data_IF_412886107492
#
_entry.id   IF_412886107492
#
_cell.length_a   1.000
_cell.length_b   1.000
_cell.length_c   1.000
_cell.angle_alpha   90.00
_cell.angle_beta   90.00
_cell.angle_gamma   90.00
#
_symmetry.space_group_name_H-M   'P 1'
#
loop_
_entity.id
_entity.type
_entity.pdbx_description
1 polymer ?
#
# COMPACT_ATOMS: atom_id res chain seq x y z
N UNK A 1 -6.42 7.49 10.37
CA UNK A 1 -6.61 7.07 11.16
C UNK A 1 -7.84 7.95 12.07
N UNK A 2 -7.55 9.33 12.47
CA UNK A 2 -8.26 10.06 12.54
C UNK A 2 -9.74 10.67 12.11
N UNK A 3 -9.97 10.18 11.03
CA UNK A 3 -11.84 9.84 10.77
C UNK A 3 -12.09 8.74 10.55
N UNK A 4 -11.48 7.45 10.12
CA UNK A 4 -12.07 6.20 10.46
C UNK A 4 -12.20 5.90 11.23
N UNK A 5 -11.54 6.00 12.82
CA UNK A 5 -12.11 5.85 14.05
C UNK A 5 -13.29 6.55 14.32
N UNK A 6 -13.69 7.67 14.18
CA UNK A 6 -14.89 8.41 14.28
C UNK A 6 -15.91 7.72 13.83
N UNK A 7 -15.73 7.58 12.21
CA UNK A 7 -16.62 6.57 11.38
C UNK A 7 -16.96 5.74 11.54
N UNK A 8 -16.06 5.01 12.01
CA UNK A 8 -16.16 3.09 12.55
C UNK A 8 -16.90 3.17 13.65
N UNK A 9 -16.90 4.43 14.73
CA UNK A 9 -17.68 4.48 15.68
C UNK A 9 -19.38 4.79 15.19
N UNK A 10 -19.59 5.52 14.19
CA UNK A 10 -20.92 5.96 14.08
C UNK A 10 -21.22 5.03 13.58
N UNK A 11 -20.60 4.09 12.82
CA UNK A 11 -21.24 3.00 11.65
C UNK A 11 -21.86 1.94 12.92
N UNK A 12 -20.71 1.66 14.21
CA UNK A 12 -20.87 0.54 15.19
C UNK A 12 -22.35 1.28 15.93
N UNK A 13 -22.25 2.20 16.01
CA UNK A 13 -23.38 2.82 17.05
C UNK A 13 -25.08 2.82 16.33
N UNK A 14 -24.98 2.84 15.30
CA UNK A 14 -25.81 3.19 14.32
C UNK A 14 -26.30 1.77 14.27
N UNK A 15 -25.08 0.72 13.50
CA UNK A 15 -25.85 -0.64 13.57
C UNK A 15 -26.43 -1.28 14.78
N UNK A 16 -25.71 -0.87 15.99
CA UNK A 16 -26.55 -1.17 17.28
C UNK A 16 -27.82 -0.69 17.84
N UNK A 17 -27.87 0.53 17.34
CA UNK A 17 -29.29 1.25 17.65
C UNK A 17 -30.59 0.85 16.80
N UNK A 18 -30.05 0.28 15.49
CA UNK A 18 -31.04 -0.87 14.74
C UNK A 18 -31.16 -1.87 15.13
N UNK A 19 -30.47 -2.51 15.69
CA UNK A 19 -30.38 -4.18 15.99
C UNK A 19 -31.39 -4.12 17.76
N UNK A 20 -30.97 -2.60 18.73
CA UNK A 20 -31.97 -2.94 19.53
C UNK A 20 -33.25 -2.31 19.41
N UNK A 21 -33.72 -1.50 18.62
CA UNK A 21 -34.92 -1.25 18.43
C UNK A 21 -35.76 -1.56 17.31
N UNK A 22 -34.75 -2.63 16.64
CA UNK A 22 -35.60 -3.87 15.89
C UNK A 22 -35.95 -4.95 16.41
N UNK A 23 -35.42 -5.08 18.04
CA UNK A 23 -35.69 -6.31 18.96
C UNK A 23 -34.26 -7.36 17.95
N UNK A 24 -33.69 -6.97 17.40
CA UNK A 24 -33.53 -8.46 16.55
C UNK A 24 -31.91 -8.70 17.39
N UNK A 25 -31.83 -8.44 18.41
CA UNK A 25 -30.79 -8.74 19.77
C UNK A 25 -31.27 -9.20 20.74
N UNK A 26 -32.17 -9.74 20.79
CA UNK A 26 -33.16 -10.44 21.54
C UNK A 26 -33.05 -12.04 21.05
N UNK A 27 -32.99 -12.26 19.79
CA UNK A 27 -33.00 -13.64 18.77
C UNK A 27 -32.50 -14.57 19.41
N UNK A 28 -31.00 -14.27 19.60
CA UNK A 28 -30.38 -15.52 20.33
C UNK A 28 -30.28 -16.29 21.42
N UNK A 29 -31.22 -14.88 22.15
CA UNK A 29 -31.52 -15.24 24.16
C UNK A 29 -32.59 -16.29 23.47
N UNK A 30 -33.35 -15.83 22.66
CA UNK A 30 -34.79 -16.95 22.44
C UNK A 30 -34.22 -18.06 21.87
N UNK A 31 -33.55 -17.82 20.77
CA UNK A 31 -32.74 -19.37 20.28
C UNK A 31 -32.27 -20.03 21.26
N UNK A 32 -31.55 -19.59 22.35
CA UNK A 32 -31.07 -20.31 23.36
C UNK A 32 -31.79 -21.03 24.21
N UNK A 33 -33.04 -20.66 25.08
CA UNK A 33 -34.38 -20.62 25.71
C UNK A 33 -34.59 -21.29 24.78
N UNK A 34 -35.00 -21.52 23.30
CA UNK A 34 -35.98 -22.37 22.53
C UNK A 34 -35.02 -23.88 22.30
N UNK A 35 -33.75 -23.89 21.77
CA UNK A 35 -33.11 -25.20 22.02
C UNK A 35 -32.56 -26.10 23.54
N UNK A 36 -32.78 -25.28 23.93
CA UNK A 36 -33.08 -26.04 25.72
C UNK A 36 -34.06 -26.35 26.18
N UNK A 37 -35.13 -25.84 25.88
CA UNK A 37 -36.53 -26.44 25.88
C UNK A 37 -36.44 -27.55 25.16
N UNK A 38 -35.90 -27.64 23.74
CA UNK A 38 -36.28 -28.63 22.57
C UNK A 38 -35.77 -30.12 23.28
N UNK A 39 -34.30 -29.63 23.59
CA UNK A 39 -33.68 -30.67 24.47
C UNK A 39 -33.98 -32.18 25.65
N UNK A 40 -34.46 -30.13 26.46
CA UNK A 40 -34.79 -30.96 28.06
C UNK A 40 -36.49 -32.03 27.69
N UNK A 41 -37.48 -31.71 26.24
CA UNK A 41 -38.28 -32.86 25.95
C UNK A 41 -37.86 -34.04 25.07
N UNK A 42 -36.76 -33.78 24.70
CA UNK A 42 -35.92 -34.68 23.61
C UNK A 42 -35.71 -35.94 24.50
N UNK A 43 -34.60 -35.44 25.60
CA UNK A 43 -34.17 -36.03 27.00
C UNK A 43 -34.97 -36.67 27.56
N UNK A 44 -36.28 -36.42 27.45
CA UNK A 44 -38.00 -37.60 27.78
C UNK A 44 -38.11 -37.38 29.21
N UNK A 45 -39.22 -37.34 29.57
CA UNK A 45 -40.05 -36.92 31.11
C UNK A 45 -39.78 -38.14 31.98
N UNK A 46 -38.70 -39.32 31.98
CA UNK A 46 -38.80 -40.38 32.70
C UNK A 46 -37.73 -39.89 34.32
N UNK A 47 -37.36 -39.34 34.49
CA UNK A 47 -36.14 -38.87 35.85
C UNK A 47 -36.65 -37.56 36.06
N UNK A 48 -37.49 -37.64 36.93
CA UNK A 48 -37.76 -36.11 37.87
C UNK A 48 -36.74 -35.24 38.42
N UNK A 49 -35.48 -35.21 38.21
CA UNK A 49 -34.55 -34.32 38.99
C UNK A 49 -33.53 -34.06 37.04
N UNK A 50 -34.43 -34.23 35.94
CA UNK A 50 -33.88 -33.66 34.42
C UNK A 50 -34.64 -32.07 34.59
N UNK A 51 -35.55 -32.10 35.25
CA UNK A 51 -36.12 -30.66 34.75
C UNK A 51 -35.23 -29.56 35.69
N UNK A 52 -34.62 -29.85 36.93
CA UNK A 52 -33.63 -28.87 37.76
C UNK A 52 -32.07 -28.93 36.50
N UNK A 53 -31.70 -29.86 36.27
CA UNK A 53 -30.54 -29.79 35.30
C UNK A 53 -30.71 -29.47 34.15
N UNK A 54 -31.74 -29.06 33.51
CA UNK A 54 -32.09 -28.41 32.49
C UNK A 54 -32.61 -27.11 32.88
N UNK A 55 -33.03 -26.45 33.47
CA UNK A 55 -33.37 -25.13 34.28
C UNK A 55 -31.56 -24.26 34.53
N UNK A 56 -30.76 -25.81 35.21
CA UNK A 56 -29.52 -24.90 35.59
C UNK A 56 -28.49 -24.86 34.31
N UNK A 57 -29.03 -25.71 33.21
CA UNK A 57 -28.13 -24.83 31.65
C UNK A 57 -28.87 -23.83 31.05
N UNK A 58 -29.77 -23.62 31.08
CA UNK A 58 -30.55 -22.63 30.79
C UNK A 58 -30.01 -21.60 31.34
N UNK A 59 -30.02 -21.45 32.89
CA UNK A 59 -29.68 -20.24 33.40
C UNK A 59 -28.29 -19.68 33.09
N UNK A 60 -27.33 -20.68 33.56
CA UNK A 60 -26.00 -20.44 32.80
C UNK A 60 -25.70 -20.18 31.12
N UNK A 61 -26.40 -20.37 30.60
CA UNK A 61 -26.27 -20.35 29.37
C UNK A 61 -26.78 -18.77 28.62
N UNK A 62 -28.22 -18.22 29.67
CA UNK A 62 -28.62 -17.27 29.69
C UNK A 62 -27.60 -16.24 30.41
N UNK A 63 -26.98 -16.74 31.24
CA UNK A 63 -26.14 -15.67 32.08
C UNK A 63 -24.48 -15.69 31.05
N UNK A 64 -24.12 -16.56 30.79
CA UNK A 64 -23.14 -16.32 29.95
C UNK A 64 -23.35 -15.44 28.42
N UNK A 65 -24.63 -15.58 27.69
CA UNK A 65 -25.07 -14.72 26.85
C UNK A 65 -25.51 -13.19 27.01
N UNK A 66 -25.73 -12.70 28.60
CA UNK A 66 -25.94 -11.61 29.22
C UNK A 66 -24.68 -10.60 29.32
N UNK A 67 -23.51 -11.56 29.86
CA UNK A 67 -22.07 -10.83 29.90
C UNK A 67 -21.48 -11.02 28.58
N UNK A 68 -21.84 -11.49 27.51
CA UNK A 68 -21.17 -11.05 26.12
C UNK A 68 -21.67 -10.21 25.54
N UNK A 69 -23.05 -9.63 25.82
CA UNK A 69 -24.07 -8.38 25.26
C UNK A 69 -23.60 -7.65 26.46
N UNK A 70 -23.33 -7.57 27.68
CA UNK A 70 -22.22 -6.52 28.15
C UNK A 70 -21.23 -6.01 27.98
N UNK A 71 -20.68 -6.96 27.68
CA UNK A 71 -19.45 -6.71 27.15
C UNK A 71 -18.94 -6.27 25.66
N UNK A 72 -20.10 -6.66 24.61
CA UNK A 72 -20.19 -6.25 23.74
C UNK A 72 -21.02 -4.86 22.82
N UNK A 73 -22.02 -4.79 23.97
CA UNK A 73 -23.29 -3.64 23.32
C UNK A 73 -23.26 -2.37 24.57
N UNK A 74 -22.42 -2.15 25.75
CA UNK A 74 -22.98 -1.67 27.06
C UNK A 74 -21.44 -0.67 26.71
N UNK A 75 -21.41 0.69 26.88
CA UNK A 75 -20.41 1.86 26.65
C UNK A 75 -19.74 1.74 28.04
N UNK A 76 -18.52 1.23 28.51
CA UNK A 76 -18.30 1.50 30.02
C UNK A 76 -17.20 2.25 29.88
N UNK A 77 -16.53 2.45 28.54
CA UNK A 77 -15.16 3.08 28.22
C UNK A 77 -14.79 4.35 28.26
N UNK A 78 -14.70 5.33 28.23
CA UNK A 78 -14.16 6.43 27.75
C UNK A 78 -13.40 6.74 26.40
N UNK A 79 -13.19 6.63 25.35
CA UNK A 79 -12.35 6.74 24.13
C UNK A 79 -12.18 8.08 23.31
N UNK A 80 -11.02 9.13 23.16
CA UNK A 80 -10.89 9.59 22.28
C UNK A 80 -10.89 9.39 20.93
N UNK A 81 -12.17 9.98 20.30
CA UNK A 81 -12.68 9.33 19.03
C UNK A 81 -11.51 10.06 17.98
N UNK A 82 -11.00 11.21 17.99
CA UNK A 82 -10.20 11.98 16.71
C UNK A 82 -8.98 12.89 18.15
N UNK A 83 -8.56 12.62 18.66
CA UNK A 83 -7.09 13.13 18.90
C UNK A 83 -6.07 12.89 18.40
N UNK A 84 -5.56 13.80 18.20
CA UNK A 84 -3.93 13.72 17.29
C UNK A 84 -3.33 13.76 18.14
N UNK A 85 -2.60 12.76 18.22
CA UNK A 85 -1.52 12.62 19.21
C UNK A 85 -0.15 12.54 18.61
N UNK A 86 0.94 13.40 19.25
CA UNK A 86 2.03 13.28 18.48
C UNK A 86 3.17 12.96 19.39
N UNK A 87 3.78 11.87 19.36
CA UNK A 87 4.45 11.20 20.09
C UNK A 87 5.77 12.20 20.43
N UNK A 88 5.48 13.09 21.85
CA UNK A 88 6.38 13.47 22.16
C UNK A 88 7.86 12.90 22.30
N UNK A 89 8.08 11.72 22.60
CA UNK A 89 9.40 10.83 22.81
C UNK A 89 9.97 10.69 21.67
N UNK A 90 9.20 10.87 20.45
CA UNK A 90 9.53 10.57 18.97
C UNK A 90 10.08 11.78 18.41
N UNK A 91 9.67 12.86 18.63
CA UNK A 91 10.04 14.31 18.53
C UNK A 91 11.22 15.09 19.11
N UNK A 92 11.16 14.46 20.55
CA UNK A 92 12.43 14.63 20.96
C UNK A 92 13.51 13.77 20.25
N UNK A 93 13.67 12.54 19.97
CA UNK A 93 14.52 11.95 19.30
C UNK A 93 14.86 11.99 18.14
N UNK A 94 14.17 12.45 17.17
CA UNK A 94 14.10 13.13 15.83
C UNK A 94 14.37 14.40 15.73
N UNK A 95 14.61 15.55 16.89
CA UNK A 95 14.87 16.91 17.11
C UNK A 95 13.82 17.54 16.35
N UNK A 96 12.84 17.15 15.41
CA UNK A 96 11.57 18.19 15.02
C UNK A 96 10.79 18.59 16.22
N UNK A 97 10.24 19.91 16.13
CA UNK A 97 9.37 20.43 16.44
C UNK A 97 7.70 19.32 16.37
N UNK A 98 6.75 19.04 17.28
CA UNK A 98 5.55 18.76 17.42
C UNK A 98 4.90 19.39 16.31
N UNK A 99 4.50 19.25 15.36
CA UNK A 99 3.50 20.15 14.60
C UNK A 99 2.27 19.86 14.97
N UNK A 100 1.44 21.27 14.94
CA UNK A 100 0.23 21.91 15.71
C UNK A 100 -0.82 20.97 14.62
N UNK A 101 -2.03 21.31 14.76
CA UNK A 101 -2.97 20.56 13.79
C UNK A 101 -3.14 22.29 13.14
N UNK A 102 -2.76 22.85 13.14
CA UNK A 102 -2.97 24.64 12.55
C UNK A 102 -1.90 24.47 11.81
N UNK A 103 -0.69 23.59 11.43
CA UNK A 103 0.46 24.16 10.87
C UNK A 103 0.16 23.24 9.55
N UNK A 104 -1.40 22.19 9.38
CA UNK A 104 -0.89 21.57 8.56
C UNK A 104 -1.82 21.60 7.41
N UNK A 105 -2.62 22.96 7.02
CA UNK A 105 -3.50 23.93 6.39
C UNK A 105 -4.70 23.34 6.07
N UNK A 106 -5.01 22.12 7.50
CA UNK A 106 -6.32 21.51 7.35
C UNK A 106 -7.25 22.02 8.81
N UNK A 107 -6.80 23.16 9.02
CA UNK A 107 -7.13 23.53 10.44
C UNK A 107 -9.10 23.67 10.99
N UNK A 108 -9.04 24.09 9.76
CA UNK A 108 -10.51 24.14 10.08
C UNK A 108 -11.46 22.88 10.15
N UNK A 109 -11.22 21.78 8.86
CA UNK A 109 -11.41 20.69 9.33
C UNK A 109 -11.43 20.30 10.41
N UNK A 110 -10.34 20.59 10.92
CA UNK A 110 -9.62 19.43 12.51
C UNK A 110 -10.26 20.20 13.61
N UNK A 111 -10.26 21.20 13.56
CA UNK A 111 -11.25 21.99 14.65
C UNK A 111 -13.15 22.01 14.99
N UNK A 112 -13.37 21.44 13.57
CA UNK A 112 -14.64 21.26 14.09
C UNK A 112 -14.83 19.48 14.48
N UNK A 113 -13.72 18.71 14.25
CA UNK A 113 -14.11 17.35 15.09
C UNK A 113 -12.80 17.13 15.65
N UNK A 114 -12.04 17.96 16.64
CA UNK A 114 -11.07 17.50 17.36
C UNK A 114 -11.96 17.69 18.40
N UNK A 115 -11.46 16.86 19.27
CA UNK A 115 -11.51 16.17 20.76
C UNK A 115 -13.11 15.40 20.91
N UNK A 116 -13.53 14.25 19.69
CA UNK A 116 -14.34 14.15 19.93
C UNK A 116 -14.35 12.96 20.67
N UNK A 117 -14.85 12.78 21.89
CA UNK A 117 -15.08 11.34 22.85
C UNK A 117 -16.14 11.10 22.88
N UNK A 118 -16.24 9.38 23.42
CA UNK A 118 -17.26 8.79 23.36
C UNK A 118 -17.30 7.44 24.19
N UNK A 119 -18.23 7.04 24.86
CA UNK A 119 -18.44 5.82 25.22
C UNK A 119 -18.63 4.82 24.54
N UNK A 120 -17.74 4.34 24.80
CA UNK A 120 -17.31 2.70 23.76
C UNK A 120 -17.18 1.42 24.48
N UNK A 121 -17.83 0.10 23.95
CA UNK A 121 -17.95 -1.51 24.67
C UNK A 121 -16.26 -1.48 25.11
N UNK A 122 -16.15 -2.24 25.99
CA UNK A 122 -14.70 -3.20 26.06
C UNK A 122 -14.10 -3.46 24.85
N UNK A 123 -14.85 -4.63 23.75
CA UNK A 123 -13.88 -5.01 22.90
C UNK A 123 -13.82 -4.30 21.90
N UNK A 124 -14.30 -2.92 21.84
CA UNK A 124 -13.98 -1.80 20.90
C UNK A 124 -13.19 -0.89 21.09
N UNK A 125 -13.14 -0.35 22.65
CA UNK A 125 -11.81 -0.17 22.72
C UNK A 125 -10.40 -0.89 22.95
N UNK A 126 -10.70 -2.22 23.24
CA UNK A 126 -9.55 -3.22 22.50
C UNK A 126 -9.20 -3.01 21.65
N UNK A 127 -9.64 -3.26 20.58
CA UNK A 127 -9.63 -3.87 18.93
C UNK A 127 -8.93 -1.77 18.74
N UNK A 128 -9.89 -0.62 19.33
CA UNK A 128 -9.04 0.63 18.94
C UNK A 128 -7.35 0.88 19.72
N UNK A 129 -7.21 0.22 20.88
CA UNK A 129 -5.90 0.18 21.57
C UNK A 129 -5.19 -0.34 20.77
N UNK A 130 -5.17 -1.77 19.88
CA UNK A 130 -4.46 -2.54 19.22
C UNK A 130 -4.37 -1.83 18.03
N UNK A 131 -4.75 -1.65 17.35
CA UNK A 131 -4.65 -0.69 16.14
C UNK A 131 -3.78 0.44 16.26
N UNK A 132 -3.92 1.53 17.10
CA UNK A 132 -3.37 2.89 18.21
C UNK A 132 -1.88 2.54 18.17
N UNK A 133 -1.84 1.06 18.54
CA UNK A 133 0.00 0.22 19.42
C UNK A 133 0.27 -0.08 18.06
N UNK A 134 -0.07 -0.91 16.68
CA UNK A 134 0.30 -1.37 15.74
C UNK A 134 0.74 -0.23 15.11
N UNK A 135 -0.38 0.96 14.44
CA UNK A 135 0.18 2.22 13.85
C UNK A 135 1.49 2.92 14.54
N UNK A 136 1.28 3.06 15.92
CA UNK A 136 2.22 4.02 16.72
C UNK A 136 3.76 3.39 16.69
N UNK A 137 3.45 1.71 16.56
CA UNK A 137 5.31 0.68 16.29
C UNK A 137 5.26 0.80 14.88
N UNK A 138 4.52 1.29 14.08
CA UNK A 138 4.96 1.08 12.50
C UNK A 138 5.44 2.57 11.85
N UNK A 139 5.02 3.99 12.78
CA UNK A 139 5.74 5.19 12.59
C UNK A 139 6.81 5.22 13.64
N UNK A 140 6.85 4.37 14.49
CA UNK A 140 8.39 4.35 15.76
C UNK A 140 9.52 3.70 14.38
N UNK A 141 8.93 2.74 13.69
CA UNK A 141 10.01 2.27 12.70
C UNK A 141 10.66 3.17 11.30
N UNK A 142 10.10 4.18 11.00
CA UNK A 142 10.53 4.66 10.37
C UNK A 142 11.61 5.99 10.80
N UNK A 143 12.66 6.15 10.06
CA UNK A 143 13.81 6.77 10.45
C UNK A 143 13.58 8.27 11.03
N UNK A 144 14.56 8.61 11.54
CA UNK A 144 14.35 10.47 11.74
C UNK A 144 14.65 10.92 10.13
N UNK A 145 14.37 12.40 9.95
CA UNK A 145 14.84 12.84 8.50
C UNK A 145 14.26 12.41 7.25
N UNK A 146 13.27 11.35 7.94
CA UNK A 146 12.43 10.57 6.29
C UNK A 146 10.90 11.49 6.14
N UNK A 147 10.78 12.92 5.91
CA UNK A 147 9.58 13.02 5.23
C UNK A 147 9.02 12.95 3.90
N UNK A 148 8.48 11.51 4.28
CA UNK A 148 7.91 10.83 2.63
C UNK A 148 6.92 11.41 2.02
N UNK A 149 6.42 12.79 2.38
CA UNK A 149 5.36 13.69 1.54
C UNK A 149 6.22 14.68 1.16
N UNK A 150 7.20 14.96 1.88
CA UNK A 150 8.44 15.55 0.72
C UNK A 150 9.19 15.00 0.54
N UNK A 151 9.22 13.97 0.09
CA UNK A 151 9.85 13.03 -0.66
C UNK A 151 9.09 12.37 -2.06
N UNK A 152 7.84 12.66 -1.64
CA UNK A 152 7.03 12.22 -2.99
C UNK A 152 6.80 13.12 -3.52
N UNK A 153 6.65 14.25 -2.78
CA UNK A 153 6.57 15.69 -3.68
C UNK A 153 7.65 15.70 -4.69
N UNK A 154 8.84 15.42 -4.11
CA UNK A 154 9.93 15.94 -4.77
C UNK A 154 9.82 14.43 -6.04
N UNK A 155 9.79 13.69 -6.22
CA UNK A 155 9.68 12.44 -7.28
C UNK A 155 8.38 13.23 -7.34
N UNK A 156 6.96 13.43 -7.43
CA UNK A 156 6.46 13.57 -8.32
C UNK A 156 6.82 15.24 -9.44
N UNK A 157 7.37 15.93 -8.39
CA UNK A 157 8.08 16.79 -9.22
C UNK A 157 9.37 16.74 -9.82
N UNK A 158 10.27 15.67 -9.86
CA UNK A 158 11.06 15.24 -10.73
C UNK A 158 10.67 15.20 -12.27
N UNK A 159 11.05 15.62 -12.99
CA UNK A 159 10.83 15.71 -14.78
C UNK A 159 11.81 15.45 -15.34
N UNK A 160 12.06 15.54 -16.75
CA UNK A 160 12.79 15.12 -17.58
C UNK A 160 13.09 16.28 -18.07
N UNK A 161 13.80 16.90 -17.31
CA UNK A 161 13.67 18.61 -17.97
C UNK A 161 14.75 18.96 -19.43
N UNK A 162 15.72 17.67 -19.39
CA UNK A 162 16.23 17.52 -20.89
C UNK A 162 15.44 17.32 -22.23
N UNK A 163 15.22 18.08 -22.92
CA UNK A 163 14.37 17.85 -24.03
C UNK A 163 14.49 16.58 -24.64
N UNK A 164 15.87 16.74 -24.97
CA UNK A 164 16.50 15.52 -26.33
C UNK A 164 16.45 14.22 -25.31
N UNK A 165 16.86 13.89 -23.82
CA UNK A 165 16.50 13.10 -23.63
C UNK A 165 15.16 12.03 -23.05
N UNK A 166 14.03 13.61 -23.10
CA UNK A 166 12.33 13.48 -23.10
C UNK A 166 12.06 12.68 -24.55
N UNK A 167 12.64 13.48 -25.74
CA UNK A 167 12.59 12.98 -26.70
C UNK A 167 12.99 11.01 -26.76
N UNK A 168 14.23 11.21 -26.48
CA UNK A 168 15.21 9.56 -25.99
C UNK A 168 13.89 8.54 -25.59
N UNK A 169 13.44 8.98 -24.69
CA UNK A 169 12.57 7.83 -23.98
C UNK A 169 11.42 7.69 -25.05
N UNK A 170 10.60 8.46 -25.55
CA UNK A 170 9.83 8.41 -26.04
C UNK A 170 10.10 7.28 -27.53
N UNK A 171 11.52 7.85 -28.28
CA UNK A 171 12.14 6.68 -29.29
C UNK A 171 12.63 5.07 -28.51
N UNK A 172 12.96 5.19 -27.66
CA UNK A 172 12.86 4.19 -27.01
C UNK A 172 11.73 3.43 -26.53
N UNK A 173 10.67 3.95 -26.44
CA UNK A 173 9.39 3.40 -26.16
C UNK A 173 8.91 2.98 -27.21
N UNK A 174 8.67 3.54 -28.36
CA UNK A 174 8.46 3.54 -29.49
C UNK A 174 9.10 2.20 -30.35
N UNK A 175 10.69 2.05 -30.03
CA UNK A 175 11.47 1.52 -30.93
C UNK A 175 11.76 0.00 -30.22
N UNK A 176 11.14 -0.16 -29.09
CA UNK A 176 11.86 -0.83 -27.88
C UNK A 176 11.02 -1.50 -27.16
N UNK A 177 10.03 -1.06 -26.61
CA UNK A 177 8.71 -1.08 -25.63
C UNK A 177 7.98 -1.73 -26.17
N UNK A 178 7.13 -0.65 -27.26
CA UNK A 178 6.52 -1.44 -27.80
C UNK A 178 6.37 -2.71 -28.61
N UNK A 179 7.00 -3.03 -29.53
CA UNK A 179 7.67 -3.69 -30.23
C UNK A 179 7.88 -5.37 -29.21
N UNK A 180 8.31 -5.40 -28.19
CA UNK A 180 8.63 -6.22 -26.96
C UNK A 180 7.10 -6.51 -26.43
N UNK A 181 6.62 -5.45 -25.90
CA UNK A 181 5.12 -5.67 -25.30
C UNK A 181 4.30 -6.56 -26.53
N UNK A 182 4.38 -5.96 -27.69
CA UNK A 182 3.68 -6.89 -28.61
C UNK A 182 3.71 -7.96 -28.81
N UNK A 183 5.31 -8.70 -29.03
CA UNK A 183 5.37 -9.46 -29.00
C UNK A 183 5.20 -10.82 -27.80
N UNK A 184 5.14 -9.98 -26.34
CA UNK A 184 4.80 -10.43 -25.39
C UNK A 184 3.20 -11.01 -25.76
N UNK A 185 2.65 -10.30 -25.75
CA UNK A 185 1.39 -10.69 -26.02
C UNK A 185 0.97 -11.41 -27.07
N UNK A 186 1.92 -11.50 -27.95
CA UNK A 186 1.89 -12.52 -29.21
C UNK A 186 2.13 -13.99 -28.64
N UNK A 187 3.19 -14.04 -27.66
CA UNK A 187 3.97 -15.82 -27.29
C UNK A 187 3.09 -15.83 -26.21
N UNK A 188 2.53 -14.96 -25.53
CA UNK A 188 1.43 -15.55 -24.31
C UNK A 188 2.79 -16.32 -23.11
N UNK A 189 3.35 -15.97 -22.69
CA UNK A 189 4.52 -17.22 -21.90
C UNK A 189 3.83 -16.80 -20.57
N UNK A 190 3.69 -17.89 -19.71
CA UNK A 190 3.53 -18.14 -18.37
C UNK A 190 4.65 -17.03 -17.82
N UNK A 191 3.55 -15.69 -17.26
CA UNK A 191 4.29 -15.29 -16.08
C UNK A 191 4.12 -15.18 -14.96
N UNK A 192 4.88 -14.92 -14.15
CA UNK A 192 4.41 -14.71 -12.49
C UNK A 192 3.97 -13.79 -12.22
N UNK A 193 3.49 -13.24 -10.86
CA UNK A 193 3.06 -12.21 -10.52
C UNK A 193 4.06 -10.89 -10.50
N UNK A 194 5.26 -10.71 -10.33
CA UNK A 194 6.22 -10.31 -10.42
C UNK A 194 6.54 -10.14 -11.83
N UNK A 195 7.13 -10.60 -12.91
CA UNK A 195 6.87 -10.73 -14.27
C UNK A 195 5.95 -9.85 -14.31
N UNK A 196 4.38 -10.40 -14.35
CA UNK A 196 3.14 -9.53 -14.48
C UNK A 196 3.66 -8.23 -14.40
N UNK A 197 3.54 -7.73 -13.39
CA UNK A 197 4.09 -6.11 -12.85
C UNK A 197 5.29 -5.72 -13.11
N UNK A 198 6.48 -6.18 -13.73
CA UNK A 198 7.54 -6.02 -14.21
C UNK A 198 7.33 -5.25 -15.94
N UNK A 199 6.48 -6.41 -16.75
CA UNK A 199 6.42 -5.97 -17.98
C UNK A 199 5.92 -4.98 -18.38
N UNK A 200 5.25 -4.13 -17.13
CA UNK A 200 4.20 -2.80 -17.30
C UNK A 200 5.20 -1.49 -17.96
N UNK A 201 6.88 -1.57 -18.08
CA UNK A 201 7.58 -0.45 -17.89
C UNK A 201 8.47 -0.87 -18.86
N UNK A 202 8.86 1.03 -19.47
CA UNK A 202 10.13 0.46 -19.86
C UNK A 202 11.65 -0.01 -20.26
N UNK A 203 11.94 -0.08 -18.08
CA UNK A 203 13.11 -0.76 -17.88
C UNK A 203 13.16 -1.99 -17.75
N UNK A 204 12.09 -3.03 -17.67
CA UNK A 204 11.68 -4.24 -17.45
C UNK A 204 12.38 -4.85 -17.63
N UNK A 205 12.87 -5.75 -16.43
CA UNK A 205 14.20 -6.59 -16.44
C UNK A 205 13.77 -7.42 -16.85
N UNK A 206 12.59 -8.68 -17.20
CA UNK A 206 12.28 -9.30 -17.91
C UNK A 206 12.55 -9.20 -19.47
N UNK A 207 12.18 -8.00 -20.15
CA UNK A 207 12.74 -8.06 -21.78
C UNK A 207 14.09 -7.71 -21.75
N UNK A 208 14.95 -6.98 -20.70
CA UNK A 208 15.88 -6.75 -20.65
C UNK A 208 17.03 -8.27 -20.26
N UNK A 209 16.52 -9.17 -19.44
CA UNK A 209 17.18 -9.89 -19.10
C UNK A 209 16.98 -11.83 -19.83
N UNK A 210 15.76 -11.73 -20.57
CA UNK A 210 14.78 -12.85 -21.62
C UNK A 210 15.75 -12.51 -22.86
N UNK A 211 16.07 -13.81 -23.77
CA UNK A 211 16.62 -13.16 -25.07
C UNK A 211 14.96 -13.00 -25.82
N UNK A 212 15.75 -12.67 -26.74
CA UNK A 212 14.41 -12.39 -27.98
C UNK A 212 13.84 -11.76 -27.66
N UNK A 213 13.73 -10.63 -26.51
CA UNK A 213 12.95 -8.91 -26.61
C UNK A 213 13.90 -8.32 -27.22
N UNK A 214 15.02 -7.38 -25.91
CA UNK A 214 15.32 -5.84 -25.90
C UNK A 214 16.96 -6.42 -26.80
N UNK A 215 17.38 -7.97 -26.70
CA UNK A 215 18.53 -7.80 -28.18
C UNK A 215 17.62 -8.50 -29.51
N UNK A 216 16.98 -8.13 -29.23
CA UNK A 216 16.47 -8.65 -30.95
C UNK A 216 16.24 -7.01 -31.84
N UNK A 217 15.50 -6.16 -30.73
CA UNK A 217 15.39 -5.00 -31.17
C UNK A 217 15.93 -3.94 -31.33
N UNK A 218 15.98 -3.13 -31.99
CA UNK A 218 17.34 -1.66 -32.26
C UNK A 218 16.69 -0.67 -32.19
N UNK A 219 17.31 -0.07 -32.32
CA UNK A 219 16.82 1.85 -32.45
C UNK A 219 16.94 1.47 -33.90
N UNK A 220 15.65 2.69 -34.43
CA UNK A 220 15.58 2.72 -35.97
C UNK A 220 16.15 3.94 -36.22
N UNK A 221 16.77 4.87 -35.26
CA UNK A 221 17.53 6.08 -35.73
C UNK A 221 18.87 5.74 -35.40
N UNK A 222 20.17 6.05 -36.16
CA UNK A 222 21.48 6.02 -35.17
C UNK A 222 21.54 7.22 -34.72
N UNK A 223 22.29 6.36 -33.24
CA UNK A 223 22.68 6.94 -32.11
C UNK A 223 23.82 7.60 -31.87
N UNK A 224 24.36 8.63 -31.70
CA UNK A 224 25.85 9.35 -31.45
C UNK A 224 26.43 8.55 -30.64
N UNK A 225 26.29 8.16 -29.70
CA UNK A 225 26.96 7.76 -28.18
C UNK A 225 27.20 6.12 -28.41
N UNK A 226 26.79 5.66 -30.18
CA UNK A 226 27.15 4.24 -29.94
C UNK A 226 28.09 4.34 -31.40
N UNK A 227 29.20 4.27 -31.66
CA UNK A 227 29.48 3.78 -32.73
C UNK A 227 29.22 2.79 -34.14
N UNK A 228 28.67 3.31 -35.58
CA UNK A 228 28.17 2.25 -35.99
C UNK A 228 29.64 0.77 -36.35
N UNK A 229 28.85 -0.06 -36.36
CA UNK A 229 29.59 -1.40 -36.53
C UNK A 229 28.93 -2.43 -37.80
N UNK A 230 29.86 -2.89 -38.50
CA UNK A 230 29.48 -2.92 -39.71
C UNK A 230 28.66 -4.59 -39.58
N UNK A 231 29.19 -5.08 -38.37
CA UNK A 231 28.40 -6.65 -38.02
C UNK A 231 27.13 -6.51 -37.45
N UNK A 232 27.29 -5.72 -36.33
CA UNK A 232 26.04 -5.20 -35.85
C UNK A 232 24.85 -4.45 -36.81
N UNK A 233 24.65 -3.91 -37.27
CA UNK A 233 24.62 -2.57 -37.61
C UNK A 233 24.25 -2.90 -39.60
N UNK A 234 24.87 -4.23 -39.85
CA UNK A 234 24.89 -4.30 -41.53
C UNK A 234 23.38 -4.55 -41.85
N UNK A 235 23.11 -3.25 -43.23
CA UNK A 235 22.07 -3.40 -44.04
C UNK A 235 21.21 -2.19 -43.74
N UNK A 236 21.87 -1.02 -42.60
CA UNK A 236 21.54 -0.29 -41.97
C UNK A 236 22.31 1.19 -42.69
N UNK A 237 21.70 2.24 -42.90
CA UNK A 237 22.86 3.26 -43.52
C UNK A 237 23.18 3.83 -42.56
N UNK A 238 25.19 3.90 -42.62
CA UNK A 238 26.12 4.70 -41.95
C UNK A 238 25.66 6.12 -41.92
N UNK A 239 24.63 7.18 -41.26
CA UNK A 239 25.47 8.47 -41.44
C UNK A 239 26.21 8.82 -40.92
N UNK A 240 26.64 10.07 -41.80
CA UNK A 240 27.83 11.33 -41.12
C UNK A 240 28.20 11.43 -39.97
N UNK A 241 27.87 11.47 -39.36
CA UNK A 241 28.12 11.65 -37.72
C UNK A 241 28.35 10.30 -37.23
N UNK A 242 29.04 9.27 -37.95
CA UNK A 242 29.58 7.89 -37.39
C UNK A 242 28.40 7.19 -35.97
N UNK A 243 27.60 7.49 -35.79
CA UNK A 243 26.32 6.93 -35.09
C UNK A 243 26.10 5.59 -35.69
N UNK A 244 25.48 4.51 -34.50
CA UNK A 244 25.67 3.40 -35.09
C UNK A 244 24.21 2.78 -34.35
N UNK A 245 23.42 1.65 -34.56
CA UNK A 245 22.11 1.22 -33.98
C UNK A 245 22.24 0.51 -33.42
N UNK A 246 22.19 0.86 -31.92
CA UNK A 246 22.07 0.39 -30.38
C UNK A 246 21.21 -0.93 -30.48
N UNK A 247 21.48 -2.21 -29.93
CA UNK A 247 20.10 -3.13 -29.67
C UNK A 247 19.90 -2.21 -28.37
N UNK A 248 18.23 -2.54 -28.03
CA UNK A 248 17.65 -1.65 -27.16
C UNK A 248 17.95 -2.55 -25.88
N UNK A 249 18.47 -3.83 -25.45
CA UNK A 249 19.50 -3.75 -24.50
C UNK A 249 20.79 -2.97 -24.34
N UNK A 250 21.45 -2.83 -24.78
CA UNK A 250 22.53 -1.92 -25.13
C UNK A 250 22.39 -0.53 -24.65
N UNK A 251 21.01 0.26 -25.65
CA UNK A 251 20.83 1.10 -25.42
C UNK A 251 20.15 1.51 -23.72
N UNK A 252 19.52 0.61 -23.22
CA UNK A 252 19.07 0.78 -22.30
C UNK A 252 19.95 0.64 -20.84
N UNK A 253 21.04 0.14 -21.07
CA UNK A 253 21.66 -0.73 -20.22
C UNK A 253 23.43 -0.68 -20.01
N UNK A 254 23.52 0.00 -21.18
CA UNK A 254 25.30 0.11 -21.70
C UNK A 254 26.10 1.07 -20.51
N UNK A 255 26.19 0.74 -19.52
CA UNK A 255 27.29 1.60 -18.74
C UNK A 255 26.91 3.40 -18.70
N UNK A 256 27.55 4.43 -18.60
CA UNK A 256 26.81 5.90 -18.65
C UNK A 256 26.55 6.13 -19.58
N UNK A 257 26.02 5.66 -20.71
CA UNK A 257 25.56 5.82 -21.86
C UNK A 257 24.22 5.01 -22.23
N UNK A 258 23.90 4.71 -21.21
CA UNK A 258 22.55 3.56 -21.40
C UNK A 258 21.13 4.65 -21.12
N UNK A 259 20.46 4.49 -21.02
CA UNK A 259 19.50 5.35 -21.32
C UNK A 259 18.96 5.20 -19.42
N UNK A 260 19.09 4.55 -18.44
CA UNK A 260 18.88 4.00 -17.95
C UNK A 260 19.71 5.15 -16.50
N UNK A 261 21.32 5.01 -16.62
CA UNK A 261 22.08 5.82 -16.19
C UNK A 261 22.36 7.27 -16.05
N UNK A 262 21.47 7.81 -17.51
CA UNK A 262 20.73 8.67 -17.66
C UNK A 262 19.72 9.43 -17.29
N UNK A 263 18.84 8.57 -17.02
CA UNK A 263 17.82 8.79 -16.34
C UNK A 263 17.85 9.21 -14.86
N UNK A 264 18.71 8.56 -14.49
CA UNK A 264 18.75 8.15 -13.24
C UNK A 264 20.40 9.91 -12.68
N UNK A 265 20.99 10.43 -13.54
CA UNK A 265 21.70 11.14 -13.40
C UNK A 265 20.60 12.13 -13.38
N UNK A 266 19.19 12.32 -13.91
CA UNK A 266 18.03 13.42 -13.78
C UNK A 266 17.73 13.81 -12.40
N UNK A 267 17.69 12.70 -11.39
CA UNK A 267 17.49 12.79 -10.10
C UNK A 267 18.76 13.19 -9.22
N UNK A 268 17.58 13.86 -8.15
CA UNK A 268 19.08 14.40 -6.88
C UNK A 268 19.25 12.73 -6.49
N UNK A 269 21.40 12.89 -6.58
CA UNK A 269 21.30 11.86 -5.77
C UNK A 269 21.14 11.91 -4.09
N UNK A 270 21.10 13.12 -3.29
CA UNK A 270 20.53 13.37 -1.93
C UNK A 270 19.26 12.39 -1.68
N UNK A 271 17.98 13.12 -2.63
CA UNK A 271 16.70 11.76 -2.89
C UNK A 271 16.64 10.60 -2.58
N UNK A 272 17.43 10.06 -4.21
CA UNK A 272 18.24 8.25 -3.93
C UNK A 272 18.70 7.77 -2.65
N UNK A 273 19.59 8.63 -2.31
CA UNK A 273 19.81 8.07 -0.66
C UNK A 273 19.34 8.29 0.07
N UNK A 274 18.48 9.11 0.42
CA UNK A 274 17.55 9.22 1.72
C UNK A 274 16.38 8.29 1.30
N UNK A 275 15.78 7.88 -0.18
CA UNK A 275 14.75 7.08 -0.15
C UNK A 275 15.60 5.38 -0.33
N UNK A 276 16.63 4.82 -0.42
CA UNK A 276 17.74 4.01 -0.26
C UNK A 276 17.24 4.03 1.45
N UNK A 277 17.72 4.67 2.04
CA UNK A 277 17.93 4.33 3.22
C UNK A 277 16.60 4.32 4.33
N UNK A 278 15.56 4.96 3.49
CA UNK A 278 14.29 4.57 3.93
C UNK A 278 13.46 3.17 3.85
N UNK A 279 13.93 2.51 2.47
CA UNK A 279 13.65 1.24 2.05
C UNK A 279 14.86 0.31 1.99
N UNK A 280 15.72 0.47 3.22
CA UNK A 280 16.28 -0.62 3.68
C UNK A 280 16.16 -2.21 3.12
N UNK A 281 15.12 -2.66 3.41
CA UNK A 281 14.63 -3.57 2.62
C UNK A 281 14.56 -3.87 1.36
N UNK A 282 14.45 -3.40 0.45
CA UNK A 282 15.04 -2.96 -1.04
C UNK A 282 16.34 -3.07 -1.07
N UNK A 283 16.51 -3.75 -2.87
CA UNK A 283 18.17 -3.54 -2.97
C UNK A 283 18.45 -1.90 -3.44
N UNK A 284 19.24 -1.42 -3.76
CA UNK A 284 19.53 0.20 -4.36
C UNK A 284 19.01 -0.30 -5.79
N UNK A 285 18.79 -1.17 -6.93
CA UNK A 285 19.18 -1.11 -7.85
C UNK A 285 16.85 -0.96 -8.10
N UNK A 286 16.17 -1.64 -6.84
CA UNK A 286 15.04 -1.86 -6.62
C UNK A 286 14.55 -0.23 -6.62
N UNK A 287 15.22 0.33 -5.44
CA UNK A 287 14.62 1.51 -5.72
C UNK A 287 15.41 2.46 -6.25
N UNK A 288 16.28 2.64 -7.43
CA UNK A 288 16.66 3.27 -8.73
C UNK A 288 15.59 2.86 -9.61
N UNK A 289 15.15 1.38 -9.76
CA UNK A 289 14.34 1.03 -10.94
C UNK A 289 12.64 1.86 -10.54
N UNK A 290 12.42 2.01 -9.26
CA UNK A 290 11.02 2.45 -8.85
C UNK A 290 11.51 4.02 -8.93
N UNK A 291 12.14 4.90 -8.88
CA UNK A 291 12.48 6.50 -9.36
C UNK A 291 12.38 6.29 -10.87
N UNK A 292 12.58 5.82 -12.00
CA UNK A 292 13.08 5.90 -13.14
C UNK A 292 11.26 5.92 -13.41
N UNK A 293 10.57 4.52 -13.14
CA UNK A 293 9.56 4.10 -13.36
C UNK A 293 8.30 5.29 -13.42
N UNK A 294 8.65 6.36 -12.02
CA UNK A 294 7.44 7.17 -11.45
C UNK A 294 8.23 8.57 -12.62
N UNK A 295 9.33 8.60 -13.14
CA UNK A 295 9.73 9.64 -14.11
C UNK A 295 9.62 9.60 -15.68
N UNK A 296 9.74 8.37 -15.90
CA UNK A 296 9.65 7.36 -16.98
C UNK A 296 8.59 7.27 -17.30
N UNK A 297 6.95 6.80 -16.28
CA UNK A 297 5.51 6.77 -16.78
C UNK A 297 5.18 8.48 -17.72
N UNK A 298 4.18 7.94 -19.04
CA UNK A 298 4.08 8.73 -19.24
C UNK A 298 2.36 8.81 -18.57
#
# INVERSE_FOLDING_TARGET
EYYLTLVSWIVNNGIWAVLVSSGVFALPFVAIIVQEWLKARAEGADEGNKGVLSAARIENRVFVAIVVVMFAGIPFIDVDLNTIQYDSSRSAQCQVSVPQPTDTGWSQSFSTINNQSAKVPVWWAFMHALSRAVTSASVAAIPCGTDLRQMRMEIDATRIDDPVLAQEVADFSRDCYGPARAKLFMQRPQLDEQQMHDVTWIGSRFFTGTGGYYDTYRSSTPRDDWPYDSTRDAGLAQVGSGGGYPTCRQWWADGGNGLRARLLGQVDPNLLNRLAGWAGFLSRAEVDDSVIRAIASP
#
